data_IF_316839237329
#
_entry.id   IF_316839237329
#
_cell.length_a   1.000
_cell.length_b   1.000
_cell.length_c   1.000
_cell.angle_alpha   90.00
_cell.angle_beta   90.00
_cell.angle_gamma   90.00
#
_symmetry.space_group_name_H-M   'P 1'
#
loop_
_entity.id
_entity.type
_entity.pdbx_description
1 polymer ?
#
# COMPACT_ATOMS: atom_id res chain seq x y z
N UNK A 1 -21.29 -2.34 -3.71
CA UNK A 1 -19.93 -2.36 -4.70
C UNK A 1 -19.03 -1.67 -3.41
N UNK A 2 -18.96 -0.15 -3.50
CA UNK A 2 -17.49 0.21 -2.81
C UNK A 2 -17.86 -0.09 -0.88
N UNK A 3 -18.59 -0.68 -0.65
CA UNK A 3 -18.13 -1.29 1.08
C UNK A 3 -17.31 -2.23 0.82
N UNK A 4 -17.62 -3.06 -0.15
CA UNK A 4 -16.29 -4.25 -0.65
C UNK A 4 -15.23 -4.05 -0.80
N UNK A 5 -15.08 -2.54 -1.90
CA UNK A 5 -13.45 -2.12 -1.97
C UNK A 5 -13.10 -1.58 -1.24
N UNK A 6 -13.65 -1.06 -0.49
CA UNK A 6 -12.87 -0.69 1.53
C UNK A 6 -12.58 -1.67 1.80
N UNK A 7 -13.33 -2.44 2.28
CA UNK A 7 -12.67 -3.68 2.76
C UNK A 7 -11.99 -4.50 2.36
N UNK A 8 -11.52 -4.56 1.27
CA UNK A 8 -11.08 -5.31 0.56
C UNK A 8 -9.53 -4.92 0.19
N UNK A 9 -8.98 -3.65 -0.44
CA UNK A 9 -8.42 -2.38 0.29
C UNK A 9 -7.74 -2.63 1.99
N UNK A 10 -8.88 -2.21 2.51
CA UNK A 10 -8.26 -2.50 4.35
C UNK A 10 -7.36 -3.75 4.89
N UNK A 11 -8.28 -4.90 4.44
CA UNK A 11 -7.56 -6.28 4.66
C UNK A 11 -6.45 -6.49 3.63
N UNK A 12 -6.45 -6.31 2.18
CA UNK A 12 -5.40 -6.91 1.71
C UNK A 12 -3.91 -5.64 2.20
N UNK A 13 -4.32 -4.39 2.26
CA UNK A 13 -3.41 -3.47 2.55
C UNK A 13 -2.57 -3.79 4.02
N UNK A 14 -3.43 -4.11 4.87
CA UNK A 14 -2.93 -4.37 6.12
C UNK A 14 -2.26 -5.81 6.07
N UNK A 15 -2.34 -6.69 5.51
CA UNK A 15 -1.88 -7.87 4.98
C UNK A 15 -0.76 -7.73 4.37
N UNK A 16 -0.73 -7.23 3.42
CA UNK A 16 0.64 -6.68 2.45
C UNK A 16 1.66 -5.79 3.14
N UNK A 17 1.24 -4.82 3.81
CA UNK A 17 2.15 -3.90 4.87
C UNK A 17 2.71 -4.40 5.81
N UNK A 18 2.42 -5.55 6.53
CA UNK A 18 2.47 -5.98 7.23
C UNK A 18 3.52 -7.36 6.68
N UNK A 19 3.29 -8.48 6.14
CA UNK A 19 4.65 -8.81 5.06
C UNK A 19 5.25 -8.29 5.02
N UNK A 20 5.35 -7.43 4.10
CA UNK A 20 6.44 -6.45 3.43
C UNK A 20 7.47 -6.12 5.08
N UNK A 21 6.65 -5.60 6.10
CA UNK A 21 7.72 -5.39 7.27
C UNK A 21 8.31 -6.63 7.55
N UNK A 22 7.96 -7.57 7.59
CA UNK A 22 7.94 -8.78 8.37
C UNK A 22 9.14 -9.41 7.35
N UNK A 23 9.17 -9.65 6.37
CA UNK A 23 10.05 -9.87 5.23
C UNK A 23 11.63 -9.08 4.79
N UNK A 24 11.09 -7.43 4.99
CA UNK A 24 12.34 -6.28 5.43
C UNK A 24 13.14 -7.01 6.61
N UNK A 25 12.51 -7.68 7.76
CA UNK A 25 12.88 -7.28 9.03
C UNK A 25 13.83 -9.12 8.74
N UNK A 26 13.27 -10.22 8.14
CA UNK A 26 13.96 -11.31 8.18
C UNK A 26 15.30 -11.14 7.06
N UNK A 27 15.02 -11.01 5.80
CA UNK A 27 16.04 -10.68 5.07
C UNK A 27 17.04 -9.62 5.69
N UNK A 28 16.68 -8.98 5.94
CA UNK A 28 17.73 -7.47 5.90
C UNK A 28 17.96 -6.81 7.46
N UNK A 29 17.19 -7.03 8.26
CA UNK A 29 17.13 -6.55 9.64
C UNK A 29 16.33 -4.83 9.50
N UNK A 30 16.22 -4.83 8.45
CA UNK A 30 15.26 -3.47 7.57
C UNK A 30 13.98 -3.22 9.05
N UNK A 31 13.98 -2.26 9.81
CA UNK A 31 13.30 -1.97 10.65
C UNK A 31 11.76 -1.47 9.95
N UNK A 32 10.53 -1.41 10.28
CA UNK A 32 9.38 -0.90 9.83
C UNK A 32 9.39 0.33 9.49
N UNK A 33 9.80 1.62 10.61
CA UNK A 33 10.30 2.54 10.20
C UNK A 33 10.38 2.79 8.94
N UNK A 34 11.74 2.39 8.62
CA UNK A 34 12.42 2.14 7.15
C UNK A 34 12.06 1.99 6.11
N UNK A 35 11.28 1.01 6.19
CA UNK A 35 10.21 0.53 5.05
C UNK A 35 9.22 1.64 4.45
N UNK A 36 8.32 2.24 5.69
CA UNK A 36 7.35 2.94 5.35
C UNK A 36 8.16 4.44 4.79
N UNK A 37 9.15 5.07 5.85
CA UNK A 37 10.03 6.10 5.01
C UNK A 37 10.36 6.12 3.80
N UNK A 38 11.14 4.22 3.12
CA UNK A 38 10.77 4.30 1.64
C UNK A 38 9.68 4.26 0.75
N UNK A 39 8.54 4.25 0.94
CA UNK A 39 7.34 4.15 0.39
C UNK A 39 7.00 5.81 0.11
N UNK A 40 7.51 6.24 1.42
CA UNK A 40 7.32 8.06 1.20
C UNK A 40 8.42 8.75 0.34
N UNK A 41 9.40 7.96 0.53
CA UNK A 41 10.30 8.34 -0.31
C UNK A 41 10.07 8.83 -1.74
N UNK A 42 9.14 7.44 -2.32
CA UNK A 42 8.24 7.46 -3.60
C UNK A 42 8.22 8.93 -3.96
N UNK A 43 7.36 9.94 -3.31
CA UNK A 43 6.98 11.25 -3.50
C UNK A 43 8.05 12.28 -2.83
N UNK A 44 8.44 12.13 -1.78
CA UNK A 44 9.63 13.03 -1.27
C UNK A 44 11.29 13.02 -1.17
N UNK A 45 11.39 11.75 -1.98
CA UNK A 45 12.70 11.46 -2.47
C UNK A 45 13.46 11.02 -0.98
N UNK A 46 14.96 11.27 -1.12
CA UNK A 46 15.74 11.16 0.00
C UNK A 46 15.66 11.89 0.87
N UNK A 47 14.41 13.01 0.85
CA UNK A 47 14.26 13.82 2.46
C UNK A 47 13.51 12.58 3.07
N UNK A 48 13.06 11.78 2.43
CA UNK A 48 11.74 10.77 3.64
C UNK A 48 12.42 9.75 4.38
N UNK A 49 13.85 9.90 4.41
CA UNK A 49 14.40 9.15 5.51
C UNK A 49 15.47 9.78 6.67
N UNK A 50 15.15 11.00 6.71
CA UNK A 50 15.55 11.96 7.54
C UNK A 50 14.64 12.86 8.18
N UNK A 51 13.48 12.32 7.48
CA UNK A 51 11.99 13.42 8.21
C UNK A 51 11.63 12.88 9.21
N UNK A 52 11.59 11.45 9.99
CA UNK A 52 10.87 10.73 11.35
C UNK A 52 9.83 10.31 11.31
N UNK A 53 9.09 9.92 12.30
CA UNK A 53 7.87 10.09 12.53
C UNK A 53 6.31 10.65 11.29
N UNK A 54 6.89 11.67 11.14
CA UNK A 54 5.68 12.17 9.87
C UNK A 54 5.83 11.80 8.55
N UNK A 55 7.05 11.01 8.37
CA UNK A 55 7.33 10.31 6.91
C UNK A 55 6.88 8.82 6.79
N UNK A 56 6.73 8.22 8.25
CA UNK A 56 6.45 7.06 8.26
C UNK A 56 4.66 7.24 7.97
N UNK A 57 4.00 7.82 8.98
CA UNK A 57 2.36 8.19 8.76
C UNK A 57 2.32 8.55 7.11
N UNK A 58 2.68 9.09 6.54
CA UNK A 58 3.10 9.70 5.39
C UNK A 58 2.87 8.25 3.99
N UNK A 59 4.12 7.62 4.63
CA UNK A 59 4.25 6.23 3.95
C UNK A 59 3.19 5.17 3.84
N UNK A 60 2.80 4.90 5.41
CA UNK A 60 1.64 4.36 5.35
C UNK A 60 0.42 4.76 4.60
N UNK A 61 -0.05 5.79 4.99
CA UNK A 61 -1.00 6.77 4.30
C UNK A 61 -0.94 6.25 2.08
N UNK A 62 0.25 6.55 2.00
CA UNK A 62 0.33 6.16 0.29
C UNK A 62 0.40 4.69 -0.21
N UNK A 63 0.51 3.90 0.81
CA UNK A 63 0.60 2.33 0.79
C UNK A 63 -1.10 2.27 1.05
N UNK A 64 -1.93 2.81 1.76
CA UNK A 64 -3.30 2.21 1.45
C UNK A 64 -4.07 3.05 0.49
N UNK A 65 -3.76 3.95 -0.46
CA UNK A 65 -4.11 4.74 -1.12
C UNK A 65 -3.97 3.59 -2.05
N UNK A 66 -2.39 3.36 -2.79
CA UNK A 66 -2.21 2.33 -3.66
C UNK A 66 -3.16 1.01 -3.75
N UNK A 67 -3.17 0.45 -2.36
CA UNK A 67 -3.65 -0.55 -2.12
C UNK A 67 -5.45 -0.65 -2.36
N UNK A 68 -6.11 0.75 -2.17
CA UNK A 68 -7.32 1.23 -2.75
C UNK A 68 -7.35 1.58 -3.86
N UNK A 69 -6.33 1.94 -4.36
CA UNK A 69 -6.71 1.53 -6.25
C UNK A 69 -6.15 0.51 -6.59
N UNK A 70 -5.56 -0.42 -6.61
CA UNK A 70 -5.49 -1.70 -7.12
C UNK A 70 -6.63 -2.50 -7.08
N UNK A 71 -7.67 -1.93 -5.89
CA UNK A 71 -9.02 -2.61 -5.39
C UNK A 71 -9.82 -2.28 -6.40
N UNK A 72 -9.91 -0.95 -6.46
CA UNK A 72 -10.72 -0.37 -7.40
C UNK A 72 -10.29 -0.90 -8.98
N UNK A 73 -9.12 -1.11 -8.86
CA UNK A 73 -8.60 -1.34 -10.11
C UNK A 73 -9.53 -2.38 -10.92
N UNK A 74 -9.16 -3.54 -9.39
CA UNK A 74 -9.42 -5.13 -9.84
C UNK A 74 -11.24 -4.80 -10.19
N UNK A 75 -11.75 -4.45 -9.24
CA UNK A 75 -13.33 -4.39 -9.49
C UNK A 75 -13.96 -3.81 -10.44
N UNK A 76 -13.16 -2.75 -10.99
CA UNK A 76 -13.41 -1.90 -12.26
C UNK A 76 -13.50 -2.44 -13.40
N UNK A 77 -11.87 -3.03 -13.86
CA UNK A 77 -11.54 -3.93 -14.60
C UNK A 77 -12.93 -5.77 -14.74
N UNK A 78 -12.91 -6.19 -13.62
CA UNK A 78 -13.77 -7.22 -13.78
C UNK A 78 -15.37 -6.97 -13.63
N UNK A 79 -15.81 -5.78 -13.95
CA UNK A 79 -16.87 -5.11 -14.30
C UNK A 79 -17.33 -5.27 -15.67
N UNK A 80 -15.80 -4.96 -16.22
CA UNK A 80 -15.58 -4.49 -18.02
C UNK A 80 -15.53 -5.85 -18.66
N UNK A 81 -14.47 -7.02 -18.11
CA UNK A 81 -14.81 -8.20 -18.57
C UNK A 81 -16.48 -8.85 -18.84
N UNK A 82 -17.30 -9.04 -17.93
CA UNK A 82 -18.54 -9.09 -17.72
C UNK A 82 -19.35 -8.53 -18.68
N UNK A 83 -18.81 -7.64 -18.91
CA UNK A 83 -19.94 -6.12 -20.15
C UNK A 83 -19.04 -6.91 -21.61
N UNK A 84 -17.89 -7.23 -22.00
CA UNK A 84 -17.22 -7.48 -23.17
C UNK A 84 -17.36 -8.96 -23.67
N UNK A 85 -18.05 -9.84 -22.57
CA UNK A 85 -18.57 -11.35 -22.50
C UNK A 85 -19.77 -11.32 -23.57
N UNK A 86 -20.66 -10.79 -23.95
CA UNK A 86 -22.40 -10.31 -24.23
C UNK A 86 -22.19 -10.13 -25.41
#
# INVERSE_FOLDING_TARGET
>A
MLKIILKTALIAGSLDITAACLQAYLKTGATPDRILAYIASGVFGKKAFSGGFPMQIAGLLFHFIIALACAACYFGLSKLDFCIKI
#
